data_IF_319189066286
#
_entry.id   IF_319189066286
#
_cell.length_a   1.000
_cell.length_b   1.000
_cell.length_c   1.000
_cell.angle_alpha   90.00
_cell.angle_beta   90.00
_cell.angle_gamma   90.00
#
_symmetry.space_group_name_H-M   'P 1'
#
loop_
_entity.id
_entity.type
_entity.pdbx_description
1 polymer ?
#
# COMPACT_ATOMS: atom_id res chain seq x y z
N UNK A 1 -7.25 14.36 5.00
CA UNK A 1 -6.79 15.09 3.62
C UNK A 1 -5.10 14.74 3.52
N UNK A 2 -5.10 13.93 2.13
CA UNK A 2 -3.85 13.58 1.24
C UNK A 2 -2.85 14.31 0.56
N UNK A 3 -2.13 15.28 0.68
CA UNK A 3 -2.06 16.14 -0.23
C UNK A 3 -0.90 15.38 -1.59
N UNK A 4 -0.74 14.08 -1.46
CA UNK A 4 -0.22 13.92 -2.54
C UNK A 4 -1.22 13.49 -3.62
N UNK A 5 -2.54 13.63 -3.35
CA UNK A 5 -3.53 12.85 -4.39
C UNK A 5 -4.16 14.60 -4.24
N UNK A 6 -3.50 15.51 -4.16
CA UNK A 6 -4.81 16.83 -4.26
C UNK A 6 -5.14 17.08 -5.56
N UNK A 7 -4.51 16.62 -6.80
CA UNK A 7 -4.88 16.73 -8.22
C UNK A 7 -4.96 15.52 -8.62
N UNK A 8 -5.09 14.29 -8.58
CA UNK A 8 -5.60 13.07 -8.71
C UNK A 8 -7.30 13.33 -9.49
N UNK A 9 -7.20 12.62 -10.15
CA UNK A 9 -8.15 12.11 -11.38
C UNK A 9 -9.06 10.98 -10.63
N UNK A 10 -9.45 11.11 -10.19
CA UNK A 10 -10.54 9.82 -9.10
C UNK A 10 -11.14 9.38 -10.26
N UNK A 11 -11.41 9.45 -11.44
CA UNK A 11 -12.07 8.47 -12.49
C UNK A 11 -11.08 8.09 -12.97
N UNK A 12 -9.91 8.06 -12.48
CA UNK A 12 -8.79 7.31 -13.29
C UNK A 12 -8.73 5.95 -11.91
N UNK A 13 -9.21 5.87 -10.98
CA UNK A 13 -8.93 4.74 -9.51
C UNK A 13 -10.20 3.83 -10.65
N UNK A 14 -11.00 3.75 -11.31
CA UNK A 14 -12.00 2.56 -12.22
C UNK A 14 -10.64 1.77 -12.79
N UNK A 15 -10.34 3.18 -13.85
CA UNK A 15 -8.89 2.25 -14.88
C UNK A 15 -8.24 1.74 -13.93
N UNK A 16 -7.35 1.77 -13.19
CA UNK A 16 -6.02 1.37 -12.00
C UNK A 16 -6.25 0.07 -11.72
N UNK A 17 -7.61 0.45 -11.00
CA UNK A 17 -8.31 -0.86 -10.40
C UNK A 17 -8.44 -1.89 -11.43
N UNK A 18 -8.99 -1.75 -12.59
CA UNK A 18 -8.98 -2.82 -13.50
C UNK A 18 -7.87 -3.15 -14.03
N UNK A 19 -7.00 -2.70 -14.11
CA UNK A 19 -5.68 -2.82 -14.43
C UNK A 19 -4.82 -3.47 -13.22
N UNK A 20 -4.92 -3.64 -12.21
CA UNK A 20 -4.54 -4.29 -11.04
C UNK A 20 -4.92 -5.93 -11.19
N UNK A 21 -6.83 -5.75 -11.62
CA UNK A 21 -7.33 -7.15 -11.54
C UNK A 21 -6.87 -8.05 -12.72
N UNK A 22 -6.50 -7.31 -13.90
CA UNK A 22 -6.07 -8.09 -15.21
C UNK A 22 -4.59 -8.54 -14.52
N UNK A 23 -3.69 -7.89 -13.96
CA UNK A 23 -2.84 -8.16 -13.33
C UNK A 23 -2.29 -9.58 -12.50
N UNK A 24 -3.34 -9.41 -11.61
CA UNK A 24 -3.83 -10.85 -10.47
C UNK A 24 -4.07 -12.11 -11.35
N UNK A 25 -4.68 -12.37 -12.81
CA UNK A 25 -5.13 -13.16 -13.31
C UNK A 25 -4.18 -13.70 -13.87
N UNK A 26 -2.82 -13.14 -14.45
CA UNK A 26 -1.52 -13.65 -14.52
C UNK A 26 -0.74 -14.41 -13.31
N UNK A 27 0.11 -15.33 -14.64
CA UNK A 27 0.45 -16.20 -13.43
C UNK A 27 2.12 -15.00 -13.23
N UNK A 28 2.36 -15.07 -11.97
CA UNK A 28 3.51 -14.01 -11.14
C UNK A 28 3.03 -12.65 -11.55
N UNK A 29 1.85 -12.63 -11.38
CA UNK A 29 0.95 -11.21 -11.56
C UNK A 29 1.10 -10.05 -10.81
N UNK A 30 1.26 -10.36 -9.41
CA UNK A 30 2.27 -9.97 -8.57
C UNK A 30 3.13 -9.56 -8.00
N UNK A 31 4.28 -9.50 -8.79
CA UNK A 31 6.06 -9.54 -9.27
C UNK A 31 5.76 -8.46 -10.38
N UNK A 32 5.22 -8.65 -10.98
CA UNK A 32 4.65 -7.72 -12.04
C UNK A 32 4.09 -6.39 -11.61
N UNK A 33 3.05 -6.60 -10.75
CA UNK A 33 2.59 -5.33 -10.57
C UNK A 33 3.91 -4.15 -9.71
N UNK A 34 4.20 -5.07 -8.70
CA UNK A 34 5.75 -4.29 -7.72
C UNK A 34 6.34 -4.21 -8.71
N UNK A 35 6.76 -4.72 -9.76
CA UNK A 35 7.74 -3.86 -10.92
C UNK A 35 7.35 -2.41 -11.11
N UNK A 36 5.86 -2.49 -11.46
CA UNK A 36 4.91 -1.14 -12.46
C UNK A 36 5.31 -0.22 -11.15
N UNK A 37 5.07 -0.76 -9.99
CA UNK A 37 5.28 0.35 -8.65
C UNK A 37 6.37 0.57 -8.19
N UNK A 38 7.33 -0.07 -8.51
CA UNK A 38 8.91 0.08 -7.88
C UNK A 38 9.78 0.82 -9.28
N UNK A 39 8.64 1.39 -10.64
CA UNK A 39 9.43 1.52 -11.79
C UNK A 39 8.79 3.21 -11.55
N UNK A 40 7.71 3.42 -10.91
CA UNK A 40 6.37 4.09 -11.08
C UNK A 40 6.80 5.26 -9.86
N UNK A 41 6.93 4.91 -8.83
CA UNK A 41 6.78 5.25 -7.37
C UNK A 41 8.56 5.88 -6.84
N UNK A 42 8.83 7.10 -6.77
CA UNK A 42 9.68 7.99 -6.45
C UNK A 42 10.39 7.26 -5.12
N UNK A 43 11.21 7.35 -4.91
CA UNK A 43 12.08 7.19 -3.71
C UNK A 43 11.85 8.01 -2.31
N UNK A 44 11.32 8.74 -2.46
CA UNK A 44 10.74 9.75 -1.60
C UNK A 44 9.40 10.05 -1.33
N UNK A 45 8.63 8.80 -1.52
CA UNK A 45 7.28 8.56 -1.41
C UNK A 45 6.87 7.11 -1.13
N UNK A 46 8.53 5.57 -1.09
CA UNK A 46 7.70 5.03 -0.36
C UNK A 46 7.25 4.77 0.53
N UNK A 47 8.16 5.57 1.58
CA UNK A 47 7.41 5.63 2.92
C UNK A 47 5.86 6.24 2.94
N UNK A 48 5.45 6.74 2.21
CA UNK A 48 3.99 7.75 2.17
C UNK A 48 2.97 6.41 1.49
N UNK A 49 3.46 5.45 0.63
CA UNK A 49 2.86 4.45 -0.13
C UNK A 49 2.59 3.11 0.62
N UNK A 50 3.92 2.93 1.93
CA UNK A 50 3.71 1.95 2.49
C UNK A 50 2.51 2.17 3.76
N UNK A 51 2.55 3.88 4.15
CA UNK A 51 1.69 4.52 5.35
C UNK A 51 0.14 4.35 5.24
N UNK A 52 0.23 4.52 3.26
CA UNK A 52 -1.93 4.18 2.84
C UNK A 52 -1.71 2.81 2.61
N UNK A 53 -0.62 1.59 2.45
CA UNK A 53 -1.19 0.77 2.53
C UNK A 53 -1.19 0.08 4.17
N UNK A 54 -0.99 0.60 4.79
CA UNK A 54 -1.01 0.31 6.53
C UNK A 54 -2.59 0.92 6.99
N UNK A 55 -2.81 2.03 6.09
CA UNK A 55 -3.85 2.55 6.45
C UNK A 55 -5.21 1.93 5.74
N UNK A 56 -5.18 1.24 4.66
CA UNK A 56 -6.38 0.29 4.22
C UNK A 56 -6.42 -0.78 4.74
N UNK A 57 -5.15 -1.69 5.14
CA UNK A 57 -5.26 -1.96 5.66
C UNK A 57 -6.09 -2.78 7.14
N UNK A 58 -5.78 -1.43 7.74
CA UNK A 58 -6.43 -1.34 8.91
C UNK A 58 -7.40 -0.83 8.82
N UNK A 59 -8.38 -0.27 8.13
CA UNK A 59 -9.38 0.18 7.63
C UNK A 59 -10.62 -0.51 8.43
N UNK A 60 -10.83 -1.56 8.30
CA UNK A 60 -12.07 -2.37 8.96
C UNK A 60 -11.99 -2.79 10.61
N UNK A 61 -10.75 -2.31 11.28
CA UNK A 61 -10.07 -2.20 12.38
C UNK A 61 -9.83 -3.79 12.94
N UNK A 62 -9.57 -4.83 12.16
CA UNK A 62 -8.74 -6.02 11.98
C UNK A 62 -7.73 -6.38 11.29
N UNK A 63 -6.71 -6.16 11.49
CA UNK A 63 -5.67 -6.94 10.72
C UNK A 63 -5.86 -8.69 10.76
N UNK A 64 -6.34 -9.13 9.45
CA UNK A 64 -6.05 -11.03 9.18
C UNK A 64 -4.38 -11.27 9.17
N UNK A 65 -4.35 -12.27 8.76
CA UNK A 65 -2.61 -13.01 8.29
C UNK A 65 -2.45 -12.54 6.94
N UNK A 66 -3.89 -12.89 6.18
CA UNK A 66 -3.35 -12.47 4.75
C UNK A 66 -3.02 -10.53 4.70
N UNK A 67 -3.72 -9.54 5.29
CA UNK A 67 -3.04 -8.50 5.28
C UNK A 67 -1.56 -8.33 5.79
N UNK A 68 -1.71 -8.72 6.58
CA UNK A 68 -0.25 -8.66 7.10
C UNK A 68 0.82 -9.35 6.94
N UNK A 69 0.65 -10.45 5.74
CA UNK A 69 1.54 -11.03 5.19
C UNK A 69 1.34 -9.84 3.52
N UNK A 70 0.40 -9.49 3.05
CA UNK A 70 0.83 -8.61 2.21
C UNK A 70 1.42 -6.86 2.49
N UNK A 71 1.47 -6.44 3.73
CA UNK A 71 1.84 -5.48 4.38
C UNK A 71 3.52 -5.65 3.95
N UNK A 72 3.92 -7.23 4.71
CA UNK A 72 5.23 -7.52 4.77
C UNK A 72 6.04 -7.69 3.31
N UNK A 73 5.21 -7.96 2.68
CA UNK A 73 5.52 -7.82 0.95
C UNK A 73 5.92 -6.53 0.62
N UNK A 74 5.10 -5.77 0.71
CA UNK A 74 5.28 -4.21 0.03
C UNK A 74 5.96 -3.34 1.26
N UNK A 75 6.28 -3.67 2.33
CA UNK A 75 7.34 -3.75 3.10
C UNK A 75 8.76 -3.45 2.24
N UNK A 76 9.03 -4.94 1.76
CA UNK A 76 9.95 -5.42 1.61
C UNK A 76 10.34 -5.07 0.08
N UNK A 77 8.94 -4.93 -0.86
CA UNK A 77 9.51 -4.42 -2.19
C UNK A 77 9.38 -2.99 -2.50
N UNK A 78 9.24 -2.35 -1.13
CA UNK A 78 9.38 -0.74 -1.01
C UNK A 78 10.95 -0.89 -0.38
N UNK A 79 11.71 -1.77 0.51
CA UNK A 79 12.77 -1.21 0.69
C UNK A 79 12.91 -0.75 2.34
N UNK A 80 11.73 -0.39 3.02
CA UNK A 80 11.47 0.17 3.92
C UNK A 80 12.20 0.22 5.36
N UNK A 81 13.26 0.87 5.73
CA UNK A 81 13.82 0.31 7.11
C UNK A 81 12.72 0.25 8.14
N UNK A 82 13.54 -0.70 8.78
CA UNK A 82 12.41 -1.76 9.84
C UNK A 82 12.12 -0.70 11.01
N UNK A 83 12.86 0.38 11.83
CA UNK A 83 12.42 1.68 12.20
C UNK A 83 11.56 2.28 11.86
N UNK A 84 11.75 2.91 10.54
CA UNK A 84 10.36 3.31 10.06
C UNK A 84 8.89 2.92 10.04
N UNK A 85 9.38 1.29 9.35
CA UNK A 85 8.26 0.50 9.07
C UNK A 85 7.13 0.16 10.65
N UNK A 86 8.13 0.00 11.98
CA UNK A 86 7.36 -0.05 13.03
C UNK A 86 6.36 1.07 13.79
N UNK A 87 7.21 2.63 13.41
CA UNK A 87 6.57 4.11 13.13
C UNK A 87 5.78 4.42 12.89
N UNK A 88 5.34 3.71 11.26
CA UNK A 88 4.47 3.67 10.52
C UNK A 88 3.02 2.67 11.28
N UNK A 89 3.33 1.74 10.98
CA UNK A 89 2.38 0.26 11.57
C UNK A 89 2.13 0.84 12.76
N UNK A 90 2.81 1.46 13.60
CA UNK A 90 1.97 1.95 15.06
C UNK A 90 1.13 2.75 14.63
N UNK A 91 1.62 3.98 14.38
CA UNK A 91 0.68 5.03 13.57
C UNK A 91 -0.62 4.18 13.26
N UNK A 92 -0.84 3.94 12.38
CA UNK A 92 -1.91 3.22 11.68
C UNK A 92 -2.48 2.67 12.16
N UNK A 93 -1.66 1.48 13.17
CA UNK A 93 -2.81 0.88 14.91
C UNK A 93 -3.33 1.62 15.23
N UNK A 94 -2.97 3.22 15.92
CA UNK A 94 -3.74 3.94 16.86
C UNK A 94 -5.05 4.85 16.01
N UNK A 95 -4.45 5.33 14.73
CA UNK A 95 -5.44 5.87 14.12
C UNK A 95 -7.10 4.82 14.15
N UNK A 96 -6.82 3.23 13.87
CA UNK A 96 -7.95 2.53 14.01
C UNK A 96 -8.51 1.98 15.03
N UNK A 97 -7.93 2.04 16.06
CA UNK A 97 -8.52 1.28 17.23
C UNK A 97 -9.63 2.13 17.24
N UNK A 98 -10.92 1.18 17.31
CA UNK A 98 -12.60 1.66 17.40
C UNK A 98 -12.94 0.74 19.04
N UNK A 99 -12.84 1.37 19.61
CA UNK A 99 -13.57 0.34 21.02
C UNK A 99 -14.72 -0.14 20.57
#
# INVERSE_FOLDING_TARGET
>A
HMPIFATYDIDRIRIVAGTVYSLFEEEDGLDALFGLVRDALPESLRETAYALSCDVAAADGALRQTELRMLEEVRNELAIDRLHAAAIEWGARVRHLTK
#
